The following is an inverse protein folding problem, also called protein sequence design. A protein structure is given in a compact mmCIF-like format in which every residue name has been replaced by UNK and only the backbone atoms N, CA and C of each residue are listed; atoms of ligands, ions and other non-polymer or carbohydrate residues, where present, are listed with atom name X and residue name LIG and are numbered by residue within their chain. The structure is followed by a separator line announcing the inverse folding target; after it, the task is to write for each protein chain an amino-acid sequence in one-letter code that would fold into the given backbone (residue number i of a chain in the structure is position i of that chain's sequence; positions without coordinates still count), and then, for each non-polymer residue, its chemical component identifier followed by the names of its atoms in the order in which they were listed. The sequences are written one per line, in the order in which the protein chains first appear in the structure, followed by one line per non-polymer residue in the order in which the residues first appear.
data_IF_555885140259
#
_entry.id   IF_555885140259
#
_cell.length_a   1.000
_cell.length_b   1.000
_cell.length_c   1.000
_cell.angle_alpha   90.00
_cell.angle_beta   90.00
_cell.angle_gamma   90.00
#
_symmetry.space_group_name_H-M   'P 1'
#
loop_
_entity.id
_entity.type
_entity.pdbx_description
1 polymer ?
#
# COMPACT_ATOMS: atom_id res chain seq x y z
N UNK A 1 -3.37 -10.94 -2.64
CA UNK A 1 -2.70 -9.62 -1.65
C UNK A 1 -1.71 -9.66 -1.55
N UNK A 2 -1.45 -8.12 -1.65
CA UNK A 2 -0.25 -7.83 -1.73
C UNK A 2 0.72 -7.08 -0.15
N UNK A 3 1.70 -7.83 0.50
CA UNK A 3 1.83 -7.23 1.76
C UNK A 3 3.22 -6.16 1.70
N UNK A 4 2.65 -4.69 2.20
CA UNK A 4 3.40 -3.73 2.21
C UNK A 4 4.43 -3.68 3.56
N UNK A 5 5.19 -3.42 3.53
CA UNK A 5 6.35 -3.56 4.80
C UNK A 5 6.51 -2.23 5.23
N UNK A 6 6.59 -1.89 6.61
CA UNK A 6 7.26 -0.98 7.81
C UNK A 6 8.36 -1.07 8.43
N UNK A 7 9.15 -0.43 8.50
CA UNK A 7 9.97 -0.42 9.47
C UNK A 7 10.05 0.06 10.70
N UNK A 8 8.08 0.39 11.12
CA UNK A 8 8.39 0.64 12.25
C UNK A 8 6.58 0.88 12.79
N UNK A 9 5.98 0.47 14.03
CA UNK A 9 4.23 0.98 14.14
C UNK A 9 3.65 1.93 13.73
N UNK A 10 4.64 3.35 13.61
CA UNK A 10 4.37 4.65 13.44
C UNK A 10 4.64 5.55 12.17
N UNK A 11 5.60 4.30 11.35
CA UNK A 11 6.04 5.17 10.01
C UNK A 11 5.15 5.59 8.94
N UNK A 12 4.58 6.70 9.21
CA UNK A 12 3.62 6.77 8.78
C UNK A 12 4.39 7.72 7.07
N UNK A 13 5.82 8.13 7.05
CA UNK A 13 6.35 8.24 5.99
C UNK A 13 6.34 6.88 5.49
N UNK A 14 6.72 6.06 5.24
CA UNK A 14 6.97 4.87 5.27
C UNK A 14 5.59 4.18 4.35
N UNK A 15 4.39 4.20 5.12
CA UNK A 15 3.08 3.86 5.12
C UNK A 15 2.87 4.88 4.04
N UNK A 16 3.06 5.78 4.05
CA UNK A 16 2.47 6.85 2.41
C UNK A 16 2.75 6.62 1.30
N UNK A 17 4.92 6.27 1.79
CA UNK A 17 4.83 6.08 0.28
C UNK A 17 4.42 4.75 -0.80
N UNK A 18 4.06 3.60 -0.05
CA UNK A 18 3.69 2.13 0.10
C UNK A 18 2.15 2.82 -0.54
N UNK A 19 1.45 2.90 0.43
CA UNK A 19 0.20 3.38 0.01
C UNK A 19 0.10 3.94 -1.48
N UNK A 20 0.91 4.71 -1.70
CA UNK A 20 0.90 6.02 -3.00
C UNK A 20 1.43 4.89 -4.07
N UNK A 21 2.61 3.98 -4.11
CA UNK A 21 3.08 3.15 -4.78
C UNK A 21 2.24 1.73 -5.49
N UNK A 22 1.44 1.04 -4.19
CA UNK A 22 0.29 0.16 -4.39
C UNK A 22 -0.84 0.93 -5.37
N UNK A 23 -1.10 2.29 -4.82
CA UNK A 23 -2.50 2.98 -5.64
C UNK A 23 -1.82 3.02 -6.99
N UNK A 24 -1.04 3.49 -7.55
CA UNK A 24 -0.35 3.64 -8.72
C UNK A 24 -0.18 2.11 -9.62
N UNK A 25 0.01 1.36 -8.76
CA UNK A 25 -0.07 -0.04 -9.58
C UNK A 25 -1.40 -0.50 -9.84
N UNK A 26 -2.40 -0.19 -9.27
CA UNK A 26 -3.40 0.14 -9.16
C UNK A 26 -4.19 -0.99 -8.40
N UNK A 27 -3.46 -1.39 -7.22
CA UNK A 27 -4.02 -2.27 -6.30
C UNK A 27 -4.96 -1.79 -5.30
N UNK A 28 -6.46 -2.23 -5.35
CA UNK A 28 -7.67 -1.59 -3.92
C UNK A 28 -6.93 -2.06 -2.70
N UNK A 29 -7.23 -0.97 -1.58
CA UNK A 29 -6.73 -1.08 -0.68
C UNK A 29 -7.26 -2.30 0.74
N UNK A 30 -8.52 -3.02 0.11
CA UNK A 30 -8.65 -4.62 0.26
C UNK A 30 -8.26 -5.78 0.00
N UNK A 31 -7.39 -5.22 -0.86
CA UNK A 31 -6.04 -6.37 -1.36
C UNK A 31 -4.46 -6.08 -0.76
N UNK A 32 -4.47 -5.26 0.13
CA UNK A 32 -3.16 -4.65 0.98
C UNK A 32 -3.16 -5.36 2.26
N UNK A 33 -2.35 -6.04 2.63
CA UNK A 33 -1.51 -6.91 3.54
C UNK A 33 -0.57 -5.38 4.19
N UNK A 34 -0.77 -4.95 5.64
CA UNK A 34 0.11 -4.42 6.02
C UNK A 34 0.87 -5.43 7.34
N UNK A 35 2.66 -4.95 7.56
CA UNK A 35 3.39 -6.11 8.44
C UNK A 35 4.32 -4.77 8.76
N UNK A 36 5.03 -5.01 9.92
CA UNK A 36 6.23 -4.83 10.34
C UNK A 36 7.43 -5.52 9.68
N UNK A 37 8.54 -5.32 9.39
CA UNK A 37 9.32 -5.67 9.01
C UNK A 37 10.40 -6.91 10.01
N UNK A 38 10.05 -6.58 11.23
CA UNK A 38 10.11 -7.67 12.25
C UNK A 38 8.83 -8.62 11.93
N UNK A 39 8.25 -8.68 11.08
CA UNK A 39 6.98 -10.08 11.12
C UNK A 39 7.30 -10.94 10.33
N UNK A 40 6.85 -12.07 9.80
CA UNK A 40 6.94 -13.35 9.00
C UNK A 40 6.19 -12.86 7.97
N UNK A 41 6.01 -13.09 6.59
CA UNK A 41 5.34 -13.10 5.59
C UNK A 41 3.74 -13.31 6.06
N UNK A 42 2.91 -13.03 5.43
CA UNK A 42 1.60 -13.76 5.54
C UNK A 42 1.29 -14.83 4.43
N UNK A 43 0.68 -15.51 4.72
CA UNK A 43 0.31 -17.05 3.92
C UNK A 43 -0.38 -16.67 2.29
N UNK A 44 -0.55 -15.15 1.75
CA UNK A 44 -1.15 -14.62 0.97
C UNK A 44 -0.50 -13.63 0.07
N UNK A 45 0.22 -13.25 0.78
CA UNK A 45 1.14 -11.37 0.53
C UNK A 45 2.01 -11.83 -0.55
N UNK A 46 2.49 -12.61 -0.87
CA UNK A 46 3.17 -12.70 -1.73
C UNK A 46 2.94 -12.37 -3.14
N UNK A 47 2.00 -11.81 -3.82
CA UNK A 47 1.78 -11.06 -4.64
C UNK A 47 2.74 -10.31 -5.57
N UNK A 48 2.72 -10.90 -6.95
CA UNK A 48 3.44 -9.77 -7.84
C UNK A 48 2.94 -8.47 -8.28
N UNK A 49 3.15 -7.16 -8.11
CA UNK A 49 2.98 -6.15 -8.85
C UNK A 49 2.06 -6.01 -9.70
N UNK A 50 1.08 -5.78 -9.95
CA UNK A 50 0.84 -5.98 -11.88
C UNK A 50 1.44 -4.15 -12.13
N UNK A 51 1.92 -3.98 -13.28
CA UNK A 51 2.56 -3.29 -14.26
C UNK A 51 1.28 -2.17 -14.44
N UNK A 52 1.27 -1.41 -13.34
CA UNK A 52 0.12 -0.02 -13.29
C UNK A 52 0.97 1.54 -13.52
N UNK A 53 0.48 2.05 -13.81
CA UNK A 53 0.60 3.67 -13.88
C UNK A 53 -0.14 4.90 -13.56
N UNK A 54 -1.28 4.67 -12.82
CA UNK A 54 -2.21 4.81 -12.19
C UNK A 54 -1.62 6.31 -11.76
N UNK A 55 -2.57 7.41 -12.19
CA UNK A 55 -2.53 8.73 -11.57
C UNK A 55 -3.77 8.83 -10.24
N UNK A 56 -3.72 9.45 -8.93
CA UNK A 56 -4.95 9.59 -8.08
C UNK A 56 -4.64 10.94 -8.16
N UNK A 57 -6.37 11.33 -8.51
CA UNK A 57 -6.62 12.35 -8.06
C UNK A 57 -7.27 12.93 -7.14
N UNK A 58 -7.42 13.49 -6.39
CA UNK A 58 -8.77 14.16 -5.23
C UNK A 58 -9.48 15.73 -5.71
N UNK A 59 -10.67 15.19 -5.85
CA UNK A 59 -11.73 16.39 -5.98
C UNK A 59 -11.30 17.56 -4.97
N UNK A 60 -11.09 18.46 -5.32
CA UNK A 60 -11.59 19.93 -4.75
C UNK A 60 -12.22 19.79 -3.22
N UNK A 61 -13.77 19.03 -3.39
CA UNK A 61 -14.68 18.95 -2.53
C UNK A 61 -14.69 18.05 -1.64
N UNK A 62 -13.14 17.27 -1.73
CA UNK A 62 -13.59 15.76 -0.87
C UNK A 62 -13.60 16.09 0.58
N UNK A 63 -13.05 16.99 1.09
CA UNK A 63 -13.01 17.28 2.89
C UNK A 63 -14.52 18.06 3.35
N UNK A 64 -14.86 18.66 2.13
CA UNK A 64 -16.52 19.38 2.48
C UNK A 64 -17.64 18.37 2.31
#
# INVERSE_FOLDING_TARGET
MIDAVLEGPADFAGWRAEARRLLAAGVAPDGVGWRLASEAPGLFGDGTLPEGRATASVPRGFLD
#
